data_IF_846916399007
#
_entry.id   IF_846916399007
#
_cell.length_a   1.000
_cell.length_b   1.000
_cell.length_c   1.000
_cell.angle_alpha   90.00
_cell.angle_beta   90.00
_cell.angle_gamma   90.00
#
_symmetry.space_group_name_H-M   'P 1'
#
loop_
_entity.id
_entity.type
_entity.pdbx_description
1 polymer ?
#
# COMPACT_ATOMS: atom_id res chain seq x y z
N UNK A 1 10.29 28.69 1.07
CA UNK A 1 11.06 28.39 2.69
C UNK A 1 12.30 29.58 2.06
N UNK A 2 12.65 30.63 2.70
CA UNK A 2 13.90 31.00 2.39
C UNK A 2 14.86 30.78 3.14
N UNK A 3 15.98 29.85 2.45
CA UNK A 3 17.18 30.89 3.18
C UNK A 3 18.32 31.42 2.50
N UNK A 4 18.65 31.96 3.31
CA UNK A 4 20.13 32.70 2.76
C UNK A 4 21.07 32.13 3.78
N UNK A 5 22.12 31.89 2.91
CA UNK A 5 23.59 31.78 3.43
C UNK A 5 24.46 33.12 2.66
N UNK A 6 25.39 33.23 3.40
CA UNK A 6 26.01 34.61 3.48
C UNK A 6 27.28 34.53 2.30
N UNK A 7 27.32 35.75 1.71
CA UNK A 7 28.40 36.39 0.75
C UNK A 7 29.68 36.15 1.32
N UNK A 8 30.69 35.28 -0.14
CA UNK A 8 32.00 35.54 0.80
C UNK A 8 33.09 35.94 -0.70
N UNK A 9 33.39 36.76 -0.99
CA UNK A 9 33.95 37.46 -1.95
C UNK A 9 34.61 37.16 -2.85
N UNK A 10 35.11 37.94 -3.90
CA UNK A 10 35.63 38.22 -4.88
C UNK A 10 37.32 36.96 -5.50
N UNK A 11 37.57 36.90 -7.04
CA UNK A 11 37.96 37.74 -8.11
C UNK A 11 38.57 37.09 -9.03
N UNK A 12 38.09 37.73 -10.19
CA UNK A 12 38.54 38.35 -10.96
C UNK A 12 39.25 37.63 -12.87
N UNK A 13 38.76 37.60 -13.78
CA UNK A 13 39.12 38.22 -15.16
C UNK A 13 39.52 37.56 -16.13
N UNK A 14 38.77 37.31 -17.04
CA UNK A 14 39.28 37.89 -18.42
C UNK A 14 40.26 36.83 -19.50
N UNK A 15 39.53 36.34 -20.37
CA UNK A 15 40.13 36.46 -22.11
C UNK A 15 40.08 34.75 -22.09
N UNK A 16 40.78 34.29 -23.21
CA UNK A 16 40.52 34.49 -24.90
C UNK A 16 39.55 33.86 -25.65
N UNK A 17 39.70 34.20 -26.95
CA UNK A 17 38.82 33.55 -28.15
C UNK A 17 39.39 32.72 -29.03
N UNK A 18 38.67 31.42 -29.35
CA UNK A 18 39.07 29.95 -30.03
C UNK A 18 37.87 29.83 -30.93
N UNK A 19 38.11 29.37 -31.98
CA UNK A 19 37.31 28.97 -33.02
C UNK A 19 36.79 27.15 -32.58
N UNK A 20 34.96 27.01 -33.55
CA UNK A 20 35.12 26.09 -33.83
C UNK A 20 35.55 24.14 -33.93
N UNK A 21 34.98 23.39 -32.82
CA UNK A 21 34.96 22.17 -33.12
C UNK A 21 33.06 21.73 -33.22
N UNK A 22 32.96 20.72 -33.73
CA UNK A 22 31.77 19.76 -33.89
C UNK A 22 31.27 19.06 -33.08
N UNK A 23 30.78 18.77 -31.79
CA UNK A 23 30.48 17.79 -31.20
C UNK A 23 29.05 18.03 -30.36
N UNK A 24 27.79 16.87 -31.08
CA UNK A 24 26.49 16.82 -30.59
C UNK A 24 26.92 16.17 -29.32
N UNK A 25 26.90 17.30 -27.89
CA UNK A 25 27.05 17.03 -26.45
C UNK A 25 25.79 16.91 -25.97
N UNK A 26 24.89 16.01 -26.30
CA UNK A 26 23.88 14.86 -25.21
C UNK A 26 24.55 14.54 -24.06
N UNK A 27 24.93 15.60 -23.23
CA UNK A 27 24.91 15.52 -22.00
C UNK A 27 23.22 15.85 -21.27
N UNK A 28 22.86 14.61 -21.37
CA UNK A 28 21.91 14.85 -20.22
C UNK A 28 22.45 14.68 -18.43
N UNK A 29 22.60 15.89 -18.00
CA UNK A 29 23.34 15.90 -16.53
C UNK A 29 21.96 15.09 -15.95
N UNK A 30 21.91 13.86 -15.77
CA UNK A 30 21.04 12.87 -14.86
C UNK A 30 21.41 13.60 -13.46
N UNK A 31 20.38 14.24 -12.86
CA UNK A 31 20.86 15.30 -11.51
C UNK A 31 20.15 13.88 -10.95
N UNK A 32 21.28 13.41 -10.19
CA UNK A 32 21.06 12.14 -9.02
C UNK A 32 20.18 13.27 -7.71
N UNK A 33 18.76 12.69 -8.09
CA UNK A 33 17.90 13.18 -6.71
C UNK A 33 18.70 12.56 -5.46
N UNK A 34 18.95 13.03 -4.27
CA UNK A 34 19.14 12.93 -3.19
C UNK A 34 18.14 12.73 -2.31
N UNK A 35 17.30 12.00 -1.80
CA UNK A 35 16.92 11.72 -0.88
C UNK A 35 17.10 11.92 0.59
N UNK A 36 16.31 12.76 1.57
CA UNK A 36 16.53 12.31 2.93
C UNK A 36 16.26 10.96 3.28
N UNK A 37 17.42 10.24 3.60
CA UNK A 37 17.65 8.70 3.90
C UNK A 37 16.49 8.62 5.04
N UNK A 38 16.08 7.13 4.58
CA UNK A 38 14.78 6.53 5.05
C UNK A 38 15.46 5.29 6.17
N UNK A 39 15.36 5.92 7.37
CA UNK A 39 15.90 4.75 8.62
C UNK A 39 14.15 4.18 9.29
N UNK A 40 14.75 3.25 9.96
CA UNK A 40 13.82 2.26 10.57
C UNK A 40 13.14 3.18 11.52
N UNK A 41 13.77 4.29 12.39
CA UNK A 41 13.01 5.04 12.70
C UNK A 41 11.62 6.37 12.68
N UNK A 42 12.31 6.31 10.99
CA UNK A 42 11.47 7.14 10.28
C UNK A 42 10.26 6.45 10.14
N UNK A 43 10.83 5.45 10.01
CA UNK A 43 9.03 4.93 8.91
C UNK A 43 8.61 3.79 10.69
N UNK A 44 9.05 4.06 11.44
CA UNK A 44 8.54 3.77 12.79
C UNK A 44 7.58 4.97 13.07
N UNK A 45 8.04 6.33 12.90
CA UNK A 45 7.61 7.23 13.14
C UNK A 45 6.17 8.05 12.49
N UNK A 46 6.09 7.06 11.32
CA UNK A 46 4.83 6.59 10.31
C UNK A 46 4.06 5.65 11.22
N UNK A 47 4.02 4.90 12.00
CA UNK A 47 3.14 3.63 12.06
C UNK A 47 2.11 4.55 12.50
N UNK A 48 1.17 4.01 12.52
CA UNK A 48 -0.45 4.39 12.96
C UNK A 48 -0.29 4.53 14.70
N UNK A 49 0.29 3.50 15.46
CA UNK A 49 0.45 3.21 16.91
C UNK A 49 1.41 4.94 17.36
N UNK A 50 2.52 4.97 16.58
CA UNK A 50 3.21 6.25 17.05
C UNK A 50 3.03 7.02 17.17
N UNK A 51 2.46 7.99 15.69
CA UNK A 51 1.32 9.35 15.51
C UNK A 51 0.01 9.35 15.86
N UNK A 52 -0.78 8.08 16.41
CA UNK A 52 -2.38 8.45 16.64
C UNK A 52 -2.48 9.17 18.05
N UNK A 53 -1.76 8.79 19.03
CA UNK A 53 -2.06 9.20 19.94
C UNK A 53 -2.12 10.58 20.23
N UNK A 54 -0.61 11.52 19.37
CA UNK A 54 -0.25 12.55 19.44
C UNK A 54 -1.24 13.56 18.84
N UNK A 55 -2.16 12.95 17.72
CA UNK A 55 -3.08 13.38 17.02
C UNK A 55 -4.43 13.08 16.84
N UNK A 56 -4.57 12.34 17.82
CA UNK A 56 -6.53 11.48 18.18
C UNK A 56 -7.23 12.70 17.65
N UNK A 57 -7.25 13.80 17.76
CA UNK A 57 -8.61 14.35 17.92
C UNK A 57 -8.64 15.31 16.46
N UNK A 58 -7.61 14.95 15.86
CA UNK A 58 -7.64 15.64 14.85
C UNK A 58 -7.64 14.37 13.35
N UNK A 59 -7.93 13.23 13.78
CA UNK A 59 -7.73 12.26 12.69
C UNK A 59 -9.42 11.46 13.25
N UNK A 60 -9.81 10.22 12.74
CA UNK A 60 -10.66 9.55 12.79
C UNK A 60 -10.93 8.39 13.66
N UNK A 61 -11.65 8.23 14.45
CA UNK A 61 -11.49 7.43 15.93
C UNK A 61 -11.16 6.00 15.33
N UNK A 62 -9.79 5.47 15.77
CA UNK A 62 -9.44 4.16 15.65
C UNK A 62 -9.66 3.57 17.44
N UNK A 63 -9.13 2.18 17.00
CA UNK A 63 -8.66 1.56 17.75
C UNK A 63 -7.23 0.51 17.38
N UNK A 64 -6.27 0.39 18.26
CA UNK A 64 -5.14 -0.64 17.84
C UNK A 64 -5.16 -1.83 18.77
N UNK A 65 -5.30 -2.83 17.76
CA UNK A 65 -4.75 -4.35 18.51
C UNK A 65 -3.65 -4.84 18.49
N UNK A 66 -2.32 -5.43 19.03
CA UNK A 66 -1.69 -5.93 18.68
C UNK A 66 -1.63 -7.11 18.45
N UNK A 67 -0.95 -7.76 16.93
CA UNK A 67 -1.32 -9.11 16.24
C UNK A 67 -0.26 -10.33 17.37
N UNK A 68 -1.19 -11.57 17.82
CA UNK A 68 -0.23 -12.36 17.94
C UNK A 68 0.58 -12.89 16.77
N UNK A 69 1.76 -13.54 16.98
CA UNK A 69 2.55 -14.24 16.05
C UNK A 69 2.03 -15.30 15.54
N UNK A 70 0.85 -15.79 15.88
CA UNK A 70 -0.01 -17.11 15.62
C UNK A 70 -0.45 -16.47 14.36
N UNK A 71 -1.21 -15.39 14.75
CA UNK A 71 -2.20 -14.52 13.62
C UNK A 71 -1.09 -13.92 12.55
N UNK A 72 -0.12 -13.24 12.38
CA UNK A 72 0.58 -13.06 11.52
C UNK A 72 1.43 -13.91 10.63
N UNK A 73 1.46 -15.05 11.24
CA UNK A 73 2.14 -16.92 10.67
C UNK A 73 0.84 -16.55 9.89
N UNK A 74 -0.51 -17.00 10.08
CA UNK A 74 -1.39 -17.17 9.22
C UNK A 74 -1.62 -15.94 7.93
N UNK A 75 -1.47 -15.03 8.14
CA UNK A 75 -1.29 -14.01 7.19
C UNK A 75 -0.31 -14.58 6.47
N UNK A 76 0.98 -14.59 6.40
CA UNK A 76 1.59 -15.26 5.59
C UNK A 76 1.49 -16.14 5.08
N UNK A 77 0.74 -17.41 5.55
CA UNK A 77 0.27 -18.70 4.79
C UNK A 77 0.08 -18.65 3.92
N UNK A 78 0.14 -19.80 2.91
CA UNK A 78 -0.39 -19.61 1.52
C UNK A 78 -1.54 -19.91 1.42
N UNK A 79 -2.64 -19.30 0.42
CA UNK A 79 -4.00 -20.44 0.52
C UNK A 79 -4.78 -18.51 1.08
N UNK A 80 -6.50 -19.16 0.57
CA UNK A 80 -7.53 -18.09 1.37
C UNK A 80 -8.52 -18.86 2.09
N UNK A 81 -8.39 -19.13 3.64
CA UNK A 81 -8.77 -19.74 4.49
C UNK A 81 -9.45 -18.85 5.53
N UNK A 82 -10.47 -19.05 6.41
CA UNK A 82 -11.55 -17.71 6.47
C UNK A 82 -11.67 -18.81 7.78
N UNK A 83 -11.25 -18.97 9.60
CA UNK A 83 -11.21 -18.75 10.65
C UNK A 83 -12.47 -19.32 10.49
N UNK A 84 -13.43 -20.36 11.26
CA UNK A 84 -14.86 -20.18 12.12
C UNK A 84 -16.06 -19.97 10.55
N UNK A 85 -15.97 -19.91 10.01
CA UNK A 85 -16.87 -19.69 8.61
C UNK A 85 -16.86 -21.34 7.46
N UNK A 86 -17.68 -21.63 7.98
CA UNK A 86 -17.96 -22.73 6.45
C UNK A 86 -18.23 -22.10 5.28
N UNK A 87 -17.24 -22.55 4.42
CA UNK A 87 -18.05 -21.65 2.97
C UNK A 87 -17.93 -20.21 2.34
N UNK A 88 -16.36 -19.65 2.08
CA UNK A 88 -15.79 -19.28 1.16
C UNK A 88 -14.66 -19.73 0.19
N UNK A 89 -14.39 -20.65 -0.30
CA UNK A 89 -13.38 -21.28 -1.25
C UNK A 89 -13.93 -20.55 -2.00
N UNK A 90 -13.50 -19.55 -2.66
CA UNK A 90 -13.94 -19.18 -4.23
C UNK A 90 -12.71 -19.67 -5.10
N UNK A 91 -12.37 -20.76 -5.18
CA UNK A 91 -11.78 -21.45 -5.92
C UNK A 91 -12.66 -20.79 -7.80
N UNK A 92 -12.07 -20.30 -8.30
CA UNK A 92 -12.57 -19.57 -10.12
C UNK A 92 -12.29 -21.14 -10.71
N UNK A 93 -13.54 -21.80 -10.90
CA UNK A 93 -12.95 -22.86 -11.52
C UNK A 93 -13.90 -22.68 -12.62
N UNK A 94 -13.79 -22.53 -13.67
CA UNK A 94 -14.68 -22.30 -15.12
C UNK A 94 -15.00 -23.78 -15.46
N UNK A 95 -16.24 -24.45 -15.12
CA UNK A 95 -16.88 -25.62 -15.92
C UNK A 95 -18.44 -25.97 -15.49
N UNK A 96 -19.28 -25.40 -16.52
CA UNK A 96 -20.22 -25.61 -16.91
C UNK A 96 -20.53 -27.18 -16.91
N UNK A 97 -21.27 -27.83 -15.95
CA UNK A 97 -21.82 -29.76 -15.94
C UNK A 97 -23.15 -29.16 -15.34
N UNK A 98 -24.23 -29.47 -15.90
CA UNK A 98 -25.62 -29.78 -15.02
C UNK A 98 -25.19 -31.03 -14.64
N UNK A 99 -26.20 -31.48 -13.17
CA UNK A 99 -27.09 -32.70 -12.41
C UNK A 99 -26.00 -33.54 -12.13
N UNK A 100 -26.43 -33.75 -10.41
CA UNK A 100 -26.74 -34.36 -9.69
C UNK A 100 -27.00 -33.89 -8.51
N UNK A 101 -28.20 -34.71 -7.38
CA UNK A 101 -28.44 -34.37 -6.31
C UNK A 101 -27.70 -34.94 -5.50
N UNK A 102 -26.48 -34.19 -5.21
CA UNK A 102 -25.83 -34.27 -3.95
C UNK A 102 -25.98 -33.12 -3.46
N UNK A 103 -26.03 -33.77 -1.78
CA UNK A 103 -26.23 -32.68 -1.13
C UNK A 103 -24.86 -31.69 -0.98
N UNK A 104 -25.48 -30.25 -1.05
CA UNK A 104 -24.26 -29.16 -1.07
C UNK A 104 -23.00 -29.61 0.36
N UNK A 105 -23.12 -29.90 1.17
CA UNK A 105 -22.46 -30.62 2.15
C UNK A 105 -21.38 -31.53 1.24
N UNK A 106 -21.43 -32.79 0.44
CA UNK A 106 -20.71 -33.49 0.11
C UNK A 106 -19.98 -33.06 -1.51
N UNK A 107 -20.77 -31.98 -1.83
CA UNK A 107 -20.19 -31.02 -2.89
C UNK A 107 -18.93 -30.17 -2.44
N UNK A 108 -19.12 -29.89 -1.21
CA UNK A 108 -18.13 -28.96 -0.21
C UNK A 108 -16.44 -30.11 0.04
N UNK A 109 -17.39 -31.15 0.75
CA UNK A 109 -16.43 -31.79 0.94
C UNK A 109 -15.32 -32.46 -0.08
N UNK A 110 -15.89 -33.24 -1.52
CA UNK A 110 -15.37 -33.35 -2.46
C UNK A 110 -14.34 -31.87 -3.13
N UNK A 111 -14.75 -30.70 -3.37
CA UNK A 111 -13.94 -29.61 -3.68
C UNK A 111 -12.98 -29.40 -2.18
N UNK A 112 -13.08 -29.74 -1.38
CA UNK A 112 -11.96 -28.94 0.03
C UNK A 112 -11.30 -30.24 -0.03
N UNK A 113 -10.92 -31.77 -0.72
CA UNK A 113 -9.86 -32.68 -0.46
C UNK A 113 -9.56 -32.02 -1.88
N UNK A 114 -10.15 -31.83 -3.22
CA UNK A 114 -9.20 -31.89 -4.38
C UNK A 114 -8.43 -30.92 -4.37
N UNK A 115 -8.49 -29.70 -4.15
CA UNK A 115 -7.66 -28.56 -3.41
C UNK A 115 -6.54 -28.80 -2.75
N UNK A 116 -6.69 -29.36 -1.81
CA UNK A 116 -5.73 -29.93 -0.84
C UNK A 116 -4.70 -30.80 -1.31
N UNK A 117 -5.40 -32.12 -1.78
CA UNK A 117 -4.16 -33.10 -2.89
C UNK A 117 -3.75 -32.12 -4.02
N UNK A 118 -4.35 -30.88 -4.34
CA UNK A 118 -3.13 -30.28 -5.61
C UNK A 118 -1.97 -29.21 -5.48
N UNK A 119 -2.03 -29.23 -3.81
CA UNK A 119 -1.43 -28.39 -2.93
C UNK A 119 -0.12 -29.22 -2.79
N UNK A 120 -0.08 -30.16 -2.62
CA UNK A 120 1.01 -31.42 -2.19
C UNK A 120 1.42 -32.11 -3.31
N UNK A 121 1.22 -31.77 -4.82
CA UNK A 121 1.41 -32.35 -5.95
C UNK A 121 2.47 -31.75 -7.24
N UNK A 122 4.31 -31.95 -6.52
CA UNK A 122 4.82 -31.71 -7.40
C UNK A 122 6.18 -32.56 -7.50
N UNK A 123 6.09 -34.15 -7.20
CA UNK A 123 7.27 -34.96 -7.20
C UNK A 123 6.62 -36.42 -7.69
N UNK A 124 6.72 -36.38 -9.15
CA UNK A 124 6.91 -38.29 -9.45
C UNK A 124 8.06 -38.72 -9.30
N UNK A 125 7.55 -39.98 -8.26
CA UNK A 125 8.33 -40.85 -8.28
C UNK A 125 7.67 -42.27 -8.17
N UNK A 126 7.74 -43.21 -8.57
CA UNK A 126 6.70 -44.44 -8.16
C UNK A 126 7.14 -45.26 -7.07
N UNK A 127 6.13 -46.08 -6.11
CA UNK A 127 5.93 -47.04 -5.76
C UNK A 127 5.09 -47.36 -4.93
N UNK A 128 4.23 -48.56 -4.74
CA UNK A 128 3.29 -49.18 -4.24
C UNK A 128 4.20 -49.20 -2.96
N UNK A 129 3.94 -49.19 -1.23
CA UNK A 129 3.19 -50.05 -0.42
C UNK A 129 2.13 -48.87 0.49
N UNK A 130 1.38 -50.12 0.98
CA UNK A 130 0.69 -50.01 2.30
C UNK A 130 0.89 -49.32 3.31
N UNK A 131 0.40 -47.82 3.24
CA UNK A 131 0.37 -47.23 4.81
C UNK A 131 -1.02 -46.65 4.89
N UNK A 132 -1.85 -47.14 5.41
CA UNK A 132 -2.90 -46.18 6.45
C UNK A 132 -2.68 -45.49 7.30
N UNK A 133 -1.65 -44.16 6.50
CA UNK A 133 -1.89 -42.69 7.65
C UNK A 133 -3.32 -42.23 7.00
N UNK A 134 -3.55 -41.76 8.58
CA UNK A 134 -4.97 -40.99 8.53
C UNK A 134 -4.46 -40.17 8.85
N UNK A 135 -4.71 -39.22 7.29
CA UNK A 135 -4.59 -37.73 6.91
C UNK A 135 -5.50 -36.87 8.29
N UNK A 136 -4.42 -36.27 9.25
CA UNK A 136 -4.94 -35.52 10.23
C UNK A 136 -5.26 -34.30 9.49
N UNK A 137 -6.35 -33.90 8.78
CA UNK A 137 -6.44 -32.46 7.90
C UNK A 137 -5.83 -31.64 9.22
N UNK A 138 -4.94 -30.98 9.28
CA UNK A 138 -4.21 -29.77 10.05
C UNK A 138 -5.72 -29.17 10.54
N UNK A 139 -6.01 -28.67 11.85
CA UNK A 139 -7.02 -27.81 12.05
C UNK A 139 -7.39 -26.53 11.53
N UNK A 140 -7.88 -26.22 10.96
CA UNK A 140 -8.32 -24.66 10.46
C UNK A 140 -7.92 -23.57 11.91
N UNK A 141 -7.13 -23.02 11.37
CA UNK A 141 -6.38 -21.57 12.50
C UNK A 141 -7.51 -20.89 12.97
N UNK A 142 -7.90 -20.83 14.34
CA UNK A 142 -8.62 -20.28 15.05
C UNK A 142 -7.93 -19.56 16.24
N UNK A 143 -8.43 -18.07 16.20
CA UNK A 143 -8.31 -17.12 16.91
C UNK A 143 -9.11 -16.55 17.90
N UNK A 144 -9.77 -17.04 18.92
CA UNK A 144 -10.90 -16.87 19.77
C UNK A 144 -10.75 -15.51 20.43
N UNK A 145 -10.03 -15.42 20.91
CA UNK A 145 -9.16 -14.07 21.73
C UNK A 145 -9.17 -12.51 20.91
N UNK A 146 -8.73 -12.90 19.68
CA UNK A 146 -8.28 -11.66 18.66
C UNK A 146 -9.63 -11.54 17.88
N UNK A 147 -10.37 -12.63 17.98
CA UNK A 147 -11.71 -12.18 16.90
C UNK A 147 -12.60 -11.38 18.17
N UNK A 148 -12.79 -11.81 19.38
CA UNK A 148 -13.25 -11.43 20.59
C UNK A 148 -13.39 -9.97 20.39
N UNK A 149 -11.68 -9.78 20.31
CA UNK A 149 -11.62 -8.29 20.67
C UNK A 149 -11.43 -7.39 19.29
N UNK A 150 -11.60 -7.73 18.00
CA UNK A 150 -11.80 -7.03 17.00
C UNK A 150 -13.83 -6.65 17.17
N UNK A 151 -14.44 -7.48 17.53
CA UNK A 151 -16.03 -7.79 17.48
C UNK A 151 -15.97 -6.38 18.88
N UNK A 152 -15.44 -6.44 19.81
CA UNK A 152 -16.07 -5.29 20.47
C UNK A 152 -15.77 -3.59 19.97
N UNK A 153 -14.07 -4.14 19.22
CA UNK A 153 -14.05 -2.88 18.74
C UNK A 153 -14.44 -2.70 17.45
N UNK A 154 -15.58 -3.19 16.77
CA UNK A 154 -16.14 -3.04 15.74
C UNK A 154 -17.43 -2.46 16.59
N UNK A 155 -18.10 -3.19 17.66
CA UNK A 155 -19.54 -2.38 18.17
C UNK A 155 -18.80 -0.90 18.80
N UNK A 156 -17.89 -0.72 19.60
CA UNK A 156 -17.21 0.32 20.04
C UNK A 156 -16.85 1.36 18.70
N UNK A 157 -16.99 0.93 17.80
CA UNK A 157 -16.33 2.16 16.90
C UNK A 157 -18.00 2.57 15.73
N UNK A 158 -18.79 1.79 16.16
CA UNK A 158 -20.29 1.99 15.64
C UNK A 158 -20.66 0.77 14.66
N UNK A 159 -20.48 -0.35 15.00
CA UNK A 159 -20.66 -1.45 13.82
C UNK A 159 -19.83 -1.43 12.22
N UNK A 160 -19.32 -0.33 11.93
CA UNK A 160 -18.67 -0.14 10.81
C UNK A 160 -17.27 0.19 10.90
N UNK A 161 -16.27 -0.55 10.31
CA UNK A 161 -14.52 -0.50 10.48
C UNK A 161 -14.22 -0.49 8.90
N UNK A 162 -12.44 -0.03 9.06
CA UNK A 162 -11.66 -0.14 8.13
C UNK A 162 -10.40 -0.53 8.51
N UNK A 163 -10.17 -1.93 8.05
CA UNK A 163 -8.78 -2.13 9.02
C UNK A 163 -7.66 -1.79 8.41
N UNK A 164 -6.16 -1.61 8.78
CA UNK A 164 -5.10 -1.65 8.54
C UNK A 164 -4.02 -2.01 9.02
N UNK A 165 -2.80 -2.16 8.72
CA UNK A 165 -2.27 -2.75 9.87
C UNK A 165 -1.29 -1.33 10.03
N UNK A 166 0.21 -1.27 10.48
CA UNK A 166 0.94 -0.16 10.99
C UNK A 166 1.01 1.20 10.18
N UNK A 167 1.42 0.46 9.05
CA UNK A 167 1.52 1.61 7.98
C UNK A 167 0.01 1.36 6.48
N UNK A 168 0.17 0.47 5.98
CA UNK A 168 -0.27 -0.14 4.76
C UNK A 168 -2.36 -0.56 4.87
N UNK A 169 -2.64 -0.19 4.11
CA UNK A 169 -4.28 -0.58 4.01
C UNK A 169 -5.00 -1.61 3.22
N UNK A 170 -5.66 -2.82 3.21
CA UNK A 170 -5.69 -3.74 1.83
C UNK A 170 -6.32 -3.08 0.80
N UNK A 171 -6.11 -1.71 0.48
CA UNK A 171 -6.72 -1.01 -0.92
C UNK A 171 -6.82 -1.87 -2.33
N UNK A 172 -6.11 -2.71 -2.55
CA UNK A 172 -5.56 -3.77 -3.37
C UNK A 172 -6.54 -4.79 -3.47
N UNK A 173 -6.88 -4.90 -2.29
CA UNK A 173 -7.59 -6.50 -1.68
C UNK A 173 -9.56 -5.98 -1.71
N UNK A 174 -9.64 -4.64 -2.08
CA UNK A 174 -10.88 -4.41 -2.21
C UNK A 174 -12.06 -5.24 -3.20
N UNK A 175 -11.36 -6.01 -4.45
CA UNK A 175 -12.21 -6.74 -5.38
C UNK A 175 -12.68 -7.94 -4.62
N UNK A 176 -11.88 -8.78 -3.54
CA UNK A 176 -12.37 -9.87 -2.71
C UNK A 176 -13.50 -9.74 -1.86
N UNK A 177 -13.85 -8.31 -1.75
CA UNK A 177 -15.18 -8.15 -0.42
C UNK A 177 -16.37 -8.42 -1.48
N UNK A 178 -17.49 -8.90 -0.85
CA UNK A 178 -18.87 -9.26 -1.54
C UNK A 178 -19.24 -7.84 -2.37
N UNK A 179 -18.82 -6.70 -1.28
CA UNK A 179 -19.60 -5.24 -1.38
C UNK A 179 -18.55 -4.48 -2.67
N UNK A 180 -17.21 -5.15 -3.18
CA UNK A 180 -16.49 -4.19 -3.74
C UNK A 180 -15.80 -2.87 -2.68
N UNK A 181 -16.39 -2.87 -1.64
CA UNK A 181 -15.22 -1.64 -0.83
C UNK A 181 -14.29 -2.50 1.13
N UNK A 182 -13.70 -1.61 1.25
CA UNK A 182 -13.06 -1.76 2.02
C UNK A 182 -13.52 -1.40 3.80
N UNK A 183 -14.93 -1.74 3.69
CA UNK A 183 -16.18 -1.51 4.80
C UNK A 183 -16.31 -3.17 5.79
N UNK A 184 -15.58 -3.45 6.76
CA UNK A 184 -15.78 -4.53 7.24
C UNK A 184 -17.30 -4.25 8.46
N UNK A 185 -17.99 -5.37 9.04
CA UNK A 185 -18.85 -5.36 10.02
C UNK A 185 -18.36 -6.39 10.46
N UNK A 186 -17.69 -7.30 10.37
CA UNK A 186 -17.28 -8.87 10.96
C UNK A 186 -16.18 -9.35 10.70
N UNK A 187 -15.36 -10.21 12.02
CA UNK A 187 -13.99 -10.48 11.37
C UNK A 187 -13.85 -11.38 10.10
N UNK A 188 -14.64 -11.66 9.88
CA UNK A 188 -14.42 -12.27 8.39
C UNK A 188 -14.15 -11.56 7.08
N UNK A 189 -14.98 -10.08 7.01
CA UNK A 189 -14.43 -9.25 6.11
C UNK A 189 -13.06 -8.87 6.42
N UNK A 190 -12.63 -8.44 7.29
CA UNK A 190 -11.27 -8.08 8.05
C UNK A 190 -10.13 -9.15 7.99
N UNK A 191 -10.86 -10.93 8.36
CA UNK A 191 -9.24 -11.64 7.77
C UNK A 191 -9.28 -11.44 6.59
N UNK A 192 -10.62 -11.92 5.08
CA UNK A 192 -10.44 -11.86 3.73
C UNK A 192 -9.55 -10.88 3.38
N UNK A 193 -10.35 -9.60 3.24
CA UNK A 193 -9.12 -8.28 3.36
C UNK A 193 -7.13 -8.27 3.46
N UNK A 194 -7.44 -8.60 4.70
CA UNK A 194 -5.68 -8.77 5.01
C UNK A 194 -5.07 -9.52 4.98
N UNK A 195 -5.33 -10.62 4.24
CA UNK A 195 -5.18 -11.69 3.65
C UNK A 195 -4.98 -11.61 2.42
N UNK A 196 -6.08 -10.96 1.45
CA UNK A 196 -5.93 -11.16 0.12
C UNK A 196 -5.09 -9.42 -0.41
N UNK A 197 -4.44 -8.57 0.36
CA UNK A 197 -4.11 -7.53 0.01
C UNK A 197 -2.62 -7.58 0.29
N UNK A 198 -1.65 -7.41 -0.57
CA UNK A 198 0.02 -7.51 -1.28
C UNK A 198 0.58 -6.49 -0.28
N UNK A 199 -0.43 -5.35 0.13
CA UNK A 199 0.23 -4.36 0.82
C UNK A 199 0.20 -4.74 2.11
N UNK A 200 -0.32 -5.55 2.72
CA UNK A 200 -0.57 -6.09 4.03
C UNK A 200 1.04 -6.98 4.03
N UNK A 201 0.75 -7.90 2.77
CA UNK A 201 1.74 -9.15 3.17
C UNK A 201 2.92 -8.27 2.79
N UNK A 202 3.41 -6.94 1.94
CA UNK A 202 4.42 -6.01 2.23
C UNK A 202 4.99 -5.58 3.84
N UNK A 203 3.64 -4.98 4.10
CA UNK A 203 4.02 -4.59 5.65
C UNK A 203 4.57 -5.50 6.50
N UNK A 204 4.10 -6.88 6.56
CA UNK A 204 4.85 -7.83 7.19
C UNK A 204 6.30 -8.56 6.87
N UNK A 205 6.40 -8.60 5.82
CA UNK A 205 7.70 -9.07 5.13
C UNK A 205 8.97 -8.04 4.56
N UNK A 206 8.80 -7.05 3.88
CA UNK A 206 9.26 -6.40 3.51
C UNK A 206 9.67 -4.40 3.52
N UNK A 207 8.74 -4.54 5.17
CA UNK A 207 8.63 -2.84 5.38
C UNK A 207 9.91 -2.13 5.87
N UNK A 208 10.70 -2.78 6.15
CA UNK A 208 12.20 -2.24 6.42
C UNK A 208 13.13 -2.30 4.80
N UNK A 209 12.61 -3.08 4.18
CA UNK A 209 13.73 -3.03 3.15
C UNK A 209 14.34 -1.78 2.17
N UNK A 210 14.00 -0.79 2.42
CA UNK A 210 14.60 0.53 2.06
C UNK A 210 15.11 1.30 2.71
N UNK A 211 15.47 0.68 4.44
CA UNK A 211 16.02 1.39 4.95
C UNK A 211 17.18 1.32 5.02
N UNK A 212 18.15 2.66 5.41
CA UNK A 212 19.23 2.87 4.92
C UNK A 212 20.16 2.24 6.04
N UNK A 213 19.60 2.75 7.38
CA UNK A 213 20.93 2.63 8.55
C UNK A 213 21.29 1.23 8.76
N UNK A 214 22.31 1.06 9.59
CA UNK A 214 22.95 -0.19 9.93
C UNK A 214 22.10 -0.08 10.81
N UNK A 215 21.90 -1.72 10.70
CA UNK A 215 20.96 -2.38 11.97
C UNK A 215 22.82 -3.86 12.13
N UNK A 216 22.84 -3.67 13.63
CA UNK A 216 23.83 -5.00 13.92
C UNK A 216 25.00 -5.05 13.29
N UNK A 217 25.84 -4.02 12.71
CA UNK A 217 26.94 -4.15 12.17
C UNK A 217 26.79 -4.32 10.72
N UNK A 218 25.45 -4.14 9.63
CA UNK A 218 25.36 -4.91 8.59
C UNK A 218 24.22 -3.34 7.96
N UNK A 219 24.65 -3.13 6.62
CA UNK A 219 23.55 -2.27 6.22
C UNK A 219 22.35 -2.36 5.77
N UNK A 220 21.61 -2.25 6.42
CA UNK A 220 20.02 -2.31 6.63
C UNK A 220 19.30 -2.51 5.46
N UNK A 221 19.74 -1.62 4.15
CA UNK A 221 19.53 -1.74 2.51
C UNK A 221 19.51 -2.81 2.27
N UNK A 222 18.24 -3.29 1.62
CA UNK A 222 18.11 -4.51 1.29
C UNK A 222 17.77 -5.88 1.89
N UNK A 223 17.58 -5.92 3.00
CA UNK A 223 17.75 -6.24 4.06
C UNK A 223 16.08 -6.81 4.98
N UNK A 224 15.39 -8.02 4.75
CA UNK A 224 14.36 -8.06 4.96
C UNK A 224 13.83 -8.51 6.22
N UNK A 225 13.28 -7.91 7.07
CA UNK A 225 13.03 -7.03 8.60
C UNK A 225 11.67 -7.27 8.54
N UNK A 226 11.08 -8.30 9.23
CA UNK A 226 9.70 -8.26 9.71
C UNK A 226 9.53 -7.20 11.12
N UNK A 227 8.71 -6.31 10.98
CA UNK A 227 8.39 -5.45 12.39
C UNK A 227 8.38 -5.95 13.67
N UNK A 228 8.79 -5.28 14.38
CA UNK A 228 8.83 -6.62 16.08
C UNK A 228 7.36 -6.62 16.71
N UNK A 229 6.54 -5.26 16.32
CA UNK A 229 4.82 -5.39 16.84
C UNK A 229 4.00 -4.90 15.51
N UNK A 230 3.76 -6.26 15.38
CA UNK A 230 2.60 -6.18 14.06
C UNK A 230 1.40 -5.11 15.25
N UNK A 231 0.54 -4.32 14.27
CA UNK A 231 -0.94 -4.08 14.90
C UNK A 231 -1.74 -3.67 13.72
N UNK A 232 -3.03 -4.61 14.16
CA UNK A 232 -4.65 -3.98 13.32
C UNK A 232 -5.13 -2.96 13.96
N UNK A 233 -4.88 -1.90 12.74
CA UNK A 233 -5.51 -0.36 13.01
C UNK A 233 -7.41 -0.62 12.93
N UNK A 234 -8.54 -0.86 13.55
CA UNK A 234 -9.74 -0.72 13.00
C UNK A 234 -10.25 0.75 13.07
N UNK A 235 -10.44 1.54 12.07
CA UNK A 235 -10.73 2.77 12.52
C UNK A 235 -12.17 2.58 11.68
N UNK A 236 -12.90 3.66 12.61
CA UNK A 236 -14.59 3.42 12.29
C UNK A 236 -15.04 4.10 10.68
N UNK A 237 -15.59 3.64 10.26
CA UNK A 237 -15.91 3.72 9.11
C UNK A 237 -16.84 5.08 8.69
N UNK A 238 -15.90 6.02 7.55
CA UNK A 238 -16.69 7.36 7.11
C UNK A 238 -16.56 7.24 5.35
N UNK A 239 -17.91 7.24 4.70
CA UNK A 239 -17.65 7.28 3.20
C UNK A 239 -17.26 8.54 3.10
N UNK A 240 -15.70 8.51 2.59
CA UNK A 240 -14.86 10.07 2.34
C UNK A 240 -15.08 10.19 0.59
N UNK A 241 -15.59 11.16 0.74
CA UNK A 241 -15.48 11.64 -0.61
C UNK A 241 -13.73 11.76 -1.11
N UNK A 242 -13.63 10.60 -2.64
CA UNK A 242 -11.99 10.77 -3.09
C UNK A 242 -11.43 12.29 -3.71
N UNK A 243 -12.46 13.26 -3.72
CA UNK A 243 -12.48 14.46 -4.52
C UNK A 243 -12.10 15.29 -3.48
N UNK A 244 -12.02 15.10 -2.52
CA UNK A 244 -11.56 16.04 -1.09
C UNK A 244 -10.59 15.42 -0.13
N UNK A 245 -9.97 14.27 -0.93
CA UNK A 245 -8.40 13.91 -0.29
C UNK A 245 -7.38 14.35 -1.09
N UNK A 246 -6.46 14.73 -0.15
CA UNK A 246 -5.07 15.32 -0.42
C UNK A 246 -4.04 14.97 0.28
N UNK A 247 -2.82 14.66 -0.55
CA UNK A 247 -1.47 14.26 -0.15
C UNK A 247 -0.57 15.74 -0.01
N UNK A 248 -0.35 16.44 1.33
CA UNK A 248 -0.04 17.23 1.44
C UNK A 248 -0.85 18.43 0.32
N UNK A 249 -0.28 18.97 -0.53
CA UNK A 249 -1.30 19.88 -1.56
C UNK A 249 -1.34 19.35 -2.69
N UNK A 250 -1.49 18.23 -2.74
CA UNK A 250 -1.55 17.04 -4.17
C UNK A 250 -2.83 16.55 -3.95
N UNK A 251 -3.93 16.47 -5.25
CA UNK A 251 -4.96 15.53 -4.99
C UNK A 251 -4.90 14.52 -4.90
N UNK A 252 -5.07 13.51 -4.10
CA UNK A 252 -4.72 12.20 -3.91
C UNK A 252 -5.73 11.69 -5.22
N UNK A 253 -6.74 11.33 -5.41
CA UNK A 253 -7.80 10.93 -6.41
C UNK A 253 -7.61 11.19 -7.73
N UNK A 254 -6.84 10.34 -8.62
CA UNK A 254 -6.42 10.69 -9.89
C UNK A 254 -8.02 10.78 -11.26
N UNK A 255 -9.04 11.27 -11.03
CA UNK A 255 -10.20 11.71 -11.22
C UNK A 255 -10.63 13.02 -11.48
N UNK A 256 -10.83 13.58 -12.36
CA UNK A 256 -11.11 15.23 -12.65
C UNK A 256 -12.31 15.65 -12.07
N UNK A 257 -11.93 16.36 -11.16
CA UNK A 257 -12.91 17.14 -10.35
C UNK A 257 -13.12 18.43 -11.10
N UNK A 258 -14.16 18.89 -11.75
CA UNK A 258 -14.26 20.28 -12.47
C UNK A 258 -14.39 21.87 -11.60
N UNK A 259 -15.23 21.33 -10.30
CA UNK A 259 -15.61 22.20 -9.19
C UNK A 259 -14.78 22.13 -8.41
N UNK A 260 -13.24 21.75 -8.15
CA UNK A 260 -11.89 21.77 -7.17
C UNK A 260 -11.53 23.51 -8.04
N UNK A 261 -11.73 23.20 -9.14
CA UNK A 261 -11.02 24.73 -9.91
C UNK A 261 -11.33 26.13 -8.86
N UNK A 262 -12.59 26.05 -8.63
CA UNK A 262 -13.38 27.27 -7.68
C UNK A 262 -12.94 27.42 -6.94
N UNK A 263 -12.40 26.49 -6.10
CA UNK A 263 -12.60 26.37 -4.59
C UNK A 263 -10.65 25.64 -4.37
N UNK A 264 -9.94 25.90 -4.64
CA UNK A 264 -8.51 25.51 -5.10
C UNK A 264 -7.68 26.51 -4.01
N UNK A 265 -8.03 27.69 -4.11
CA UNK A 265 -6.83 28.49 -3.08
C UNK A 265 -7.53 28.62 -1.59
N UNK A 266 -8.84 28.16 -1.54
CA UNK A 266 -9.25 27.96 -0.15
C UNK A 266 -8.95 26.48 0.54
N UNK A 267 -8.50 25.76 -0.39
CA UNK A 267 -8.12 24.58 -0.07
C UNK A 267 -7.06 24.32 0.07
N UNK A 268 -6.22 25.04 -0.24
CA UNK A 268 -5.07 25.03 -0.32
C UNK A 268 -4.76 25.86 1.15
N UNK A 269 -5.14 27.11 1.26
CA UNK A 269 -5.34 28.31 2.91
C UNK A 269 -5.13 27.18 3.80
N UNK A 270 -6.28 26.41 3.50
CA UNK A 270 -7.32 25.17 4.76
C UNK A 270 -6.09 24.50 5.21
N UNK A 271 -5.34 23.35 4.18
CA UNK A 271 -4.24 23.11 4.41
C UNK A 271 -2.96 23.65 5.29
N UNK A 272 -2.94 24.69 4.20
CA UNK A 272 -1.86 25.30 5.07
C UNK A 272 -1.93 25.69 6.44
N UNK A 273 -2.78 26.43 7.03
CA UNK A 273 -2.72 26.51 7.90
C UNK A 273 -3.38 25.47 8.75
N UNK A 274 -3.58 24.33 8.93
CA UNK A 274 -3.85 23.00 9.17
C UNK A 274 -2.58 22.62 9.77
N UNK A 275 -1.68 22.43 8.73
CA UNK A 275 0.02 22.34 8.52
C UNK A 275 0.89 23.46 9.86
N UNK A 276 0.60 24.22 9.88
CA UNK A 276 0.89 25.12 10.48
C UNK A 276 0.47 25.63 11.65
N UNK A 277 -0.71 25.12 12.14
CA UNK A 277 -0.98 24.94 13.64
C UNK A 277 -1.30 23.72 14.31
N UNK A 278 -1.68 22.75 14.01
CA UNK A 278 -1.65 21.66 14.06
C UNK A 278 -0.82 20.93 13.81
N UNK A 279 0.11 20.12 12.72
CA UNK A 279 0.81 19.51 12.07
C UNK A 279 2.43 19.70 12.81
N UNK A 280 2.88 21.17 12.32
CA UNK A 280 3.93 21.72 12.40
C UNK A 280 4.84 22.13 14.10
N UNK A 281 5.98 21.21 13.95
CA UNK A 281 6.83 20.87 14.79
C UNK A 281 6.29 19.92 16.00
N UNK A 282 5.33 19.05 15.85
CA UNK A 282 4.61 17.81 16.42
C UNK A 282 5.00 16.86 15.83
N UNK A 283 4.92 16.58 14.62
CA UNK A 283 5.32 15.26 14.59
C UNK A 283 6.89 14.76 14.29
N UNK A 284 7.92 13.92 14.56
CA UNK A 284 9.05 14.40 15.13
C UNK A 284 10.12 14.25 13.92
N UNK A 285 9.77 13.95 12.88
CA UNK A 285 10.72 14.61 11.66
C UNK A 285 10.97 15.85 11.17
N UNK A 286 11.60 16.12 10.47
CA UNK A 286 11.42 17.16 9.75
C UNK A 286 11.17 17.12 8.09
N UNK A 287 11.32 16.20 7.43
CA UNK A 287 10.52 15.82 6.37
C UNK A 287 9.61 14.81 5.83
N UNK A 288 8.42 14.42 5.83
CA UNK A 288 6.90 13.59 5.78
C UNK A 288 5.98 14.04 4.51
N UNK A 289 5.19 13.18 4.69
CA UNK A 289 4.10 13.68 3.58
C UNK A 289 2.99 13.30 4.89
N UNK A 290 1.97 13.93 4.69
CA UNK A 290 0.56 13.83 5.08
C UNK A 290 -0.65 13.80 4.85
N UNK A 291 -1.54 12.98 4.66
CA UNK A 291 -2.76 12.35 3.91
C UNK A 291 -3.76 13.50 4.46
N UNK A 292 -4.47 14.55 3.93
CA UNK A 292 -5.88 14.50 4.76
C UNK A 292 -7.16 14.42 3.97
N UNK A 293 -8.53 14.75 4.56
CA UNK A 293 -9.58 14.46 4.32
C UNK A 293 -10.18 15.96 4.18
N UNK A 294 -10.88 16.78 3.02
CA UNK A 294 -11.84 17.89 3.46
C UNK A 294 -13.32 17.66 3.45
N UNK A 295 -13.94 18.18 4.81
CA UNK A 295 -15.15 18.15 4.74
C UNK A 295 -16.54 18.44 3.55
N UNK A 296 -16.71 18.21 2.75
CA UNK A 296 -17.57 19.05 1.36
C UNK A 296 -17.67 20.39 1.93
N UNK A 297 -18.48 20.36 3.18
CA UNK A 297 -18.77 21.93 3.20
C UNK A 297 -17.31 22.54 3.50
N UNK A 298 -16.48 21.86 4.05
CA UNK A 298 -15.17 23.01 4.50
C UNK A 298 -14.94 23.20 6.01
N UNK A 299 -15.74 22.82 6.49
CA UNK A 299 -16.12 23.09 7.74
C UNK A 299 -14.86 22.60 8.93
N UNK A 300 -14.42 21.40 8.15
CA UNK A 300 -13.60 20.70 9.32
C UNK A 300 -12.11 19.91 7.85
N UNK A 301 -11.57 19.43 8.98
CA UNK A 301 -9.83 19.28 8.06
C UNK A 301 -9.82 18.01 9.01
N UNK A 302 -9.70 16.68 8.38
CA UNK A 302 -9.10 15.06 9.22
C UNK A 302 -7.79 14.71 8.34
N UNK A 303 -6.98 14.85 9.32
CA UNK A 303 -5.65 13.67 8.87
C UNK A 303 -5.80 12.62 9.09
N UNK A 304 -5.43 11.87 7.81
CA UNK A 304 -5.95 10.49 7.77
C UNK A 304 -4.65 9.99 7.29
N UNK A 305 -3.43 10.17 7.40
CA UNK A 305 -2.12 9.54 7.37
C UNK A 305 -0.37 9.82 7.41
N UNK A 306 0.22 9.37 7.94
CA UNK A 306 1.81 10.01 7.81
C UNK A 306 2.54 9.37 6.80
N UNK A 307 3.52 9.43 6.18
CA UNK A 307 4.22 8.78 5.19
C UNK A 307 5.66 9.54 5.28
N UNK A 308 6.81 8.37 4.91
CA UNK A 308 7.82 9.25 5.12
C UNK A 308 7.97 9.72 3.78
N UNK A 309 9.15 10.63 3.93
CA UNK A 309 8.98 11.65 2.09
C UNK A 309 10.65 10.73 2.03
N UNK A 310 10.21 9.75 0.91
CA UNK A 310 10.94 8.79 0.41
C UNK A 310 10.33 8.27 -1.05
N UNK A 311 10.90 7.52 -1.78
CA UNK A 311 10.94 7.65 -3.40
C UNK A 311 9.45 6.48 -3.54
N UNK A 312 9.53 5.42 -2.52
CA UNK A 312 8.61 4.82 -2.42
C UNK A 312 7.14 5.27 -2.01
N UNK A 313 7.15 6.36 -1.46
CA UNK A 313 6.08 7.19 -1.32
C UNK A 313 5.29 8.06 -2.42
N UNK A 314 4.12 7.52 -3.13
CA UNK A 314 3.65 8.00 -4.16
C UNK A 314 3.59 9.55 -4.34
N UNK A 315 4.40 10.52 -4.83
CA UNK A 315 4.68 11.97 -5.74
C UNK A 315 3.10 12.38 -5.84
N UNK A 316 2.57 11.45 -6.64
CA UNK A 316 0.97 12.35 -6.91
C UNK A 316 1.36 13.03 -8.51
N UNK A 317 1.06 14.57 -8.60
CA UNK A 317 0.58 15.28 -9.36
C UNK A 317 1.92 16.12 -9.46
N UNK A 318 2.86 15.88 -8.17
CA UNK A 318 4.16 16.16 -8.36
C UNK A 318 5.91 15.20 -8.99
N UNK A 319 6.43 15.95 -9.96
CA UNK A 319 7.55 14.81 -9.44
C UNK A 319 8.65 14.92 -8.64
N UNK A 320 9.59 14.15 -8.47
CA UNK A 320 10.61 14.27 -7.25
C UNK A 320 10.98 15.33 -7.63
N UNK A 321 11.97 15.57 -8.18
CA UNK A 321 13.08 16.83 -8.78
C UNK A 321 12.37 17.96 -8.23
N UNK A 322 11.35 18.54 -8.22
CA UNK A 322 10.78 19.64 -7.92
C UNK A 322 10.63 19.70 -6.53
N UNK A 323 9.79 18.37 -5.73
CA UNK A 323 9.92 18.38 -4.45
C UNK A 323 11.46 18.25 -3.63
N UNK A 324 12.33 18.42 -4.12
CA UNK A 324 13.37 17.99 -3.64
C UNK A 324 14.59 19.27 -3.98
N UNK A 325 14.24 19.68 -4.74
CA UNK A 325 15.06 21.13 -5.35
C UNK A 325 14.51 22.30 -5.50
N UNK A 326 13.25 22.56 -5.40
CA UNK A 326 12.10 23.69 -5.17
C UNK A 326 12.75 24.63 -3.68
N UNK A 327 13.37 25.66 -3.82
CA UNK A 327 13.58 26.71 -2.59
C UNK A 327 12.20 27.67 -2.62
N UNK A 328 11.35 27.44 -3.65
CA UNK A 328 10.34 28.36 -3.54
C UNK A 328 8.92 27.36 -2.63
N UNK A 329 7.83 28.03 -3.02
CA UNK A 329 6.82 27.51 -1.90
C UNK A 329 5.94 26.84 -2.95
N UNK A 330 5.82 25.76 -3.09
CA UNK A 330 5.18 24.76 -4.62
C UNK A 330 3.52 25.08 -3.87
N UNK A 331 2.53 25.81 -5.24
CA UNK A 331 1.46 25.69 -4.93
C UNK A 331 1.14 24.61 -5.32
N UNK A 332 -0.30 24.35 -4.63
CA UNK A 332 -1.63 23.01 -4.86
C UNK A 332 -1.33 22.76 -6.06
N UNK A 333 -1.92 21.16 -6.55
CA UNK A 333 -1.49 20.69 -7.56
C UNK A 333 -3.26 20.25 -7.69
N UNK A 334 -4.07 20.34 -8.36
CA UNK A 334 -5.11 19.56 -8.95
C UNK A 334 -5.35 18.78 -10.64
N UNK A 335 -5.84 17.83 -10.51
CA UNK A 335 -5.98 17.35 -12.23
C UNK A 335 -6.71 18.85 -13.09
N UNK A 336 -5.82 18.99 -14.16
CA UNK A 336 -6.20 19.60 -14.72
C UNK A 336 -7.60 19.75 -16.07
N UNK A 337 -7.74 18.58 -16.45
CA UNK A 337 -8.91 17.56 -17.05
C UNK A 337 -8.96 16.37 -17.37
N UNK A 338 -10.22 15.47 -17.53
CA UNK A 338 -10.58 14.60 -17.52
C UNK A 338 -8.99 13.30 -18.43
N UNK A 339 -8.74 13.86 -19.73
CA UNK A 339 -8.00 13.58 -20.42
C UNK A 339 -6.43 13.75 -19.72
N UNK A 340 -6.03 14.46 -18.08
CA UNK A 340 -4.91 14.10 -17.72
C UNK A 340 -4.92 12.80 -16.71
N UNK A 341 -6.45 12.73 -16.24
CA UNK A 341 -6.50 11.79 -15.36
C UNK A 341 -6.67 10.50 -15.87
N UNK A 342 -7.10 10.56 -17.07
CA UNK A 342 -6.94 8.74 -18.17
C UNK A 342 -5.37 8.45 -18.45
N UNK A 343 -4.23 9.02 -18.34
CA UNK A 343 -2.79 8.99 -18.49
C UNK A 343 -2.19 8.53 -17.55
N UNK A 344 -2.56 9.33 -15.98
CA UNK A 344 -2.31 8.54 -14.69
C UNK A 344 -2.85 7.32 -14.62
N UNK A 345 -1.75 6.51 -13.82
CA UNK A 345 -1.84 4.98 -13.88
C UNK A 345 -2.71 4.79 -12.60
N UNK A 346 -3.78 3.70 -12.74
CA UNK A 346 -5.14 3.39 -12.43
C UNK A 346 -4.42 3.20 -11.03
N UNK A 347 -4.64 3.34 -9.91
CA UNK A 347 -4.30 2.67 -8.58
C UNK A 347 -4.06 1.61 -8.16
N UNK A 348 -3.30 0.79 -7.96
CA UNK A 348 -3.25 -0.50 -7.43
C UNK A 348 -3.52 -1.73 -8.78
N UNK A 349 -3.51 -0.90 -10.02
CA UNK A 349 -3.81 -1.64 -11.12
C UNK A 349 -2.71 -3.51 -11.32
N UNK A 350 -1.42 -2.92 -11.01
CA UNK A 350 -0.02 -3.90 -11.08
C UNK A 350 -0.86 -5.08 -9.61
N UNK A 351 -0.86 -4.56 -8.53
CA UNK A 351 -1.22 -5.56 -7.88
C UNK A 351 -2.70 -6.00 -7.70
N UNK A 352 -2.70 -6.40 -8.94
CA UNK A 352 -4.08 -7.22 -9.64
C UNK A 352 -3.56 -8.78 -10.26
N UNK A 353 -2.19 -8.59 -10.48
CA UNK A 353 -1.07 -9.32 -11.50
C UNK A 353 0.28 -9.77 -11.07
N UNK A 354 0.39 -11.16 -11.15
CA UNK A 354 1.31 -11.38 -10.55
C UNK A 354 2.82 -10.72 -10.64
N UNK A 355 3.82 -10.50 -9.65
CA UNK A 355 4.92 -9.69 -9.92
C UNK A 355 5.80 -9.67 -11.63
N UNK A 356 5.77 -11.33 -11.72
CA UNK A 356 6.25 -11.71 -12.58
C UNK A 356 5.80 -11.44 -14.18
N UNK A 357 4.25 -10.84 -14.02
CA UNK A 357 3.65 -10.28 -14.98
C UNK A 357 4.05 -8.92 -15.51
N UNK A 358 4.02 -8.04 -14.26
CA UNK A 358 4.11 -6.56 -13.77
C UNK A 358 5.59 -6.61 -14.22
N UNK A 359 6.69 -7.05 -14.13
CA UNK A 359 8.28 -6.71 -14.34
C UNK A 359 8.31 -7.07 -15.86
N UNK A 360 7.53 -7.87 -16.52
CA UNK A 360 7.67 -7.97 -17.97
C UNK A 360 6.92 -7.03 -18.79
N UNK A 361 6.05 -6.21 -18.00
CA UNK A 361 5.04 -5.28 -18.57
C UNK A 361 5.64 -3.72 -19.01
N UNK A 362 6.97 -3.58 -17.61
CA UNK A 362 7.51 -2.31 -17.52
C UNK A 362 8.42 -2.23 -18.86
N UNK A 363 7.73 -1.17 -19.58
CA UNK A 363 8.35 -0.57 -20.64
C UNK A 363 8.70 -1.15 -22.14
N UNK A 364 7.84 -2.42 -22.24
CA UNK A 364 7.28 -2.86 -23.63
C UNK A 364 6.40 -3.09 -23.92
N UNK A 365 6.53 -2.57 -25.19
CA UNK A 365 5.32 -3.17 -26.38
C UNK A 365 4.56 -4.45 -25.97
N UNK A 366 3.16 -3.98 -25.97
CA UNK A 366 1.93 -5.29 -26.14
C UNK A 366 2.52 -6.16 -26.65
N UNK A 367 3.26 -6.23 -27.73
CA UNK A 367 3.69 -7.55 -28.39
C UNK A 367 5.09 -8.03 -27.75
N UNK A 368 6.11 -7.49 -27.42
CA UNK A 368 7.24 -8.11 -26.79
C UNK A 368 7.03 -8.18 -25.34
N UNK A 369 5.82 -7.75 -24.89
CA UNK A 369 5.51 -8.62 -23.73
C UNK A 369 4.37 -9.88 -24.03
N UNK A 370 4.08 -9.98 -24.66
CA UNK A 370 3.29 -10.90 -25.27
C UNK A 370 4.36 -12.35 -25.11
N UNK A 371 4.99 -11.90 -26.01
CA UNK A 371 6.38 -13.08 -26.15
C UNK A 371 7.08 -13.31 -24.99
N UNK A 372 7.63 -12.35 -24.50
CA UNK A 372 8.00 -12.21 -23.08
C UNK A 372 7.49 -13.33 -21.92
N UNK A 373 5.99 -13.07 -21.71
CA UNK A 373 5.08 -13.77 -21.05
C UNK A 373 4.99 -15.20 -21.51
N UNK A 374 5.12 -15.98 -22.70
CA UNK A 374 4.52 -16.72 -23.55
C UNK A 374 6.07 -17.90 -23.08
N UNK A 375 7.48 -17.11 -23.21
CA UNK A 375 8.32 -17.27 -23.11
C UNK A 375 8.72 -18.31 -21.66
N UNK A 376 8.23 -17.46 -20.86
CA UNK A 376 8.18 -17.36 -19.21
C UNK A 376 7.48 -18.52 -18.74
N UNK A 377 5.97 -18.76 -19.34
CA UNK A 377 5.30 -19.34 -19.16
C UNK A 377 5.52 -21.54 -19.89
N UNK A 378 6.31 -20.97 -21.18
CA UNK A 378 7.04 -22.15 -21.25
C UNK A 378 8.04 -22.84 -20.65
N UNK A 379 8.54 -22.01 -19.80
CA UNK A 379 9.96 -22.36 -19.22
C UNK A 379 9.40 -22.97 -17.69
N UNK A 380 8.33 -22.66 -16.82
CA UNK A 380 7.83 -22.83 -15.98
C UNK A 380 7.11 -24.08 -16.07
N UNK A 381 6.22 -24.45 -17.33
CA UNK A 381 5.67 -25.74 -17.47
C UNK A 381 7.23 -27.17 -18.44
N UNK A 382 8.07 -26.81 -18.32
CA UNK A 382 9.23 -28.25 -17.91
C UNK A 382 9.87 -27.97 -16.23
#
# INVERSE_FOLDING_TARGET
MSIYKPEDDESQAQGISGQEATGCVDTATTTTLVFPPLTHQRLENCSFSAWYPHFRSLTIKSKIIPLPEEFISYLNADGVFIPGQSGVTMALSDSEDEDDQVSDMDRLKALQEKTFSQAKGSVDDSSDEDDEDEDQEAPLPYFPALEQEIENAIEGLGGEVFPKLNWSSPRDASWIATTNTLKCHNVADIFLLLKSSDFVAHDLAHAYEDCSDEIDGQSGAGVRQRPETVELVLRKWFDLAPSMEFRCISQRDMTYYEFLKGVKDELEQMIVDFYNEKIKGKFPDCDYTFDVYITRNRERIYLIDFNPLAQKTDSLLFEWEELLLTQERIPMRLLASEAAGQHMHQPFAFNRYPSDVTDLSNGQTVAEFAEAFYKKVQTAAK
#
